data_IF_111626558122
#
_entry.id   IF_111626558122
#
_cell.length_a   1.000
_cell.length_b   1.000
_cell.length_c   1.000
_cell.angle_alpha   90.00
_cell.angle_beta   90.00
_cell.angle_gamma   90.00
#
_symmetry.space_group_name_H-M   'P 1'
#
loop_
_entity.id
_entity.type
_entity.pdbx_description
1 polymer ?
#
# COMPACT_ATOMS: atom_id res chain seq x y z
N UNK A 1 23.30 -12.10 10.36
CA UNK A 1 22.13 -12.15 11.21
C UNK A 1 22.12 -10.86 11.65
N UNK A 2 22.96 -9.94 12.68
CA UNK A 2 22.78 -8.66 13.30
C UNK A 2 21.60 -7.69 12.47
N UNK A 3 22.36 -7.48 11.36
CA UNK A 3 21.67 -6.23 10.43
C UNK A 3 20.40 -6.51 9.43
N UNK A 4 20.09 -7.79 9.28
CA UNK A 4 18.92 -8.31 8.84
C UNK A 4 17.64 -8.17 9.92
N UNK A 5 17.90 -8.16 10.93
CA UNK A 5 17.06 -8.19 12.01
C UNK A 5 16.76 -6.87 12.11
N UNK A 6 17.97 -6.02 12.05
CA UNK A 6 17.55 -4.70 12.75
C UNK A 6 16.57 -3.93 11.41
N UNK A 7 16.35 -4.41 10.64
CA UNK A 7 16.09 -4.14 9.08
C UNK A 7 14.33 -4.52 9.53
N UNK A 8 14.25 -6.01 10.03
CA UNK A 8 12.98 -5.81 10.31
C UNK A 8 12.26 -5.42 10.69
N UNK A 9 12.99 -5.60 12.01
CA UNK A 9 12.36 -4.72 13.25
C UNK A 9 12.25 -2.98 13.11
N UNK A 10 12.71 -2.30 12.12
CA UNK A 10 12.83 -1.40 11.96
C UNK A 10 11.48 -1.10 11.07
N UNK A 11 11.12 -1.86 9.77
CA UNK A 11 9.78 -1.88 9.44
C UNK A 11 8.61 -1.99 10.18
N UNK A 12 8.69 -3.37 11.32
CA UNK A 12 7.85 -3.86 12.24
C UNK A 12 7.69 -2.15 13.18
N UNK A 13 8.78 -1.89 13.71
CA UNK A 13 8.34 -0.48 15.04
C UNK A 13 7.70 0.24 13.51
N UNK A 14 8.23 0.57 12.57
CA UNK A 14 7.56 2.06 11.86
C UNK A 14 5.93 1.53 11.39
N UNK A 15 5.93 0.38 11.42
CA UNK A 15 4.42 -0.02 11.41
C UNK A 15 3.35 0.14 12.85
N UNK A 16 4.02 -0.49 13.38
CA UNK A 16 3.75 -0.16 15.35
C UNK A 16 3.54 0.87 15.27
N UNK A 17 4.50 1.88 15.02
CA UNK A 17 4.43 3.32 15.93
C UNK A 17 3.44 3.92 14.70
N UNK A 18 2.94 3.58 13.44
CA UNK A 18 2.24 4.41 12.65
C UNK A 18 0.77 4.00 12.82
N UNK A 19 0.58 2.87 13.18
CA UNK A 19 -0.63 1.94 13.57
C UNK A 19 -0.98 2.48 15.07
N UNK A 20 -0.61 2.82 16.22
CA UNK A 20 -0.56 3.53 17.53
C UNK A 20 -0.81 4.92 16.88
N UNK A 21 -0.47 5.77 16.64
CA UNK A 21 -0.81 7.23 16.32
C UNK A 21 -1.84 6.94 15.38
N UNK A 22 -2.47 6.09 14.17
CA UNK A 22 -3.81 6.44 13.62
C UNK A 22 -4.66 5.64 14.57
N UNK A 23 -4.28 4.66 15.31
CA UNK A 23 -5.38 4.20 16.75
C UNK A 23 -5.72 5.83 17.76
N UNK A 24 -4.45 6.26 17.95
CA UNK A 24 -4.69 7.58 19.24
C UNK A 24 -5.32 8.60 18.61
N UNK A 25 -4.85 8.81 17.14
CA UNK A 25 -6.12 9.50 16.15
C UNK A 25 -7.45 9.25 16.17
N UNK A 26 -7.62 8.00 15.76
CA UNK A 26 -9.02 7.51 15.72
C UNK A 26 -9.94 7.76 16.74
N UNK A 27 -9.58 7.46 18.17
CA UNK A 27 -10.32 7.57 19.27
C UNK A 27 -10.55 9.32 19.42
N UNK A 28 -9.86 10.33 18.95
CA UNK A 28 -10.08 11.54 18.86
C UNK A 28 -10.72 12.26 18.32
N UNK A 29 -10.65 11.15 16.79
CA UNK A 29 -11.64 11.66 15.65
C UNK A 29 -13.08 11.46 15.96
N UNK A 30 -13.32 9.90 16.22
CA UNK A 30 -14.20 9.49 16.61
C UNK A 30 -14.90 10.15 17.97
N UNK A 31 -14.68 10.72 18.95
CA UNK A 31 -14.70 11.63 19.80
C UNK A 31 -15.15 13.09 19.53
N UNK A 32 -14.74 13.52 18.41
CA UNK A 32 -14.68 15.15 18.63
C UNK A 32 -15.71 15.57 16.83
N UNK A 33 -15.03 15.04 16.32
CA UNK A 33 -15.80 14.82 14.87
C UNK A 33 -16.90 14.56 14.64
N UNK A 34 -18.20 15.06 14.02
CA UNK A 34 -19.21 14.78 13.31
C UNK A 34 -19.30 14.16 12.40
N UNK A 35 -19.64 12.14 12.62
CA UNK A 35 -19.56 11.55 11.64
C UNK A 35 -20.69 12.06 10.64
N UNK A 36 -19.98 12.38 8.98
CA UNK A 36 -21.40 12.60 8.51
C UNK A 36 -21.72 11.53 8.10
N UNK A 37 -23.29 11.18 8.14
CA UNK A 37 -24.14 10.08 7.48
C UNK A 37 -23.93 9.49 6.22
N UNK A 38 -23.42 8.22 5.96
CA UNK A 38 -23.59 7.94 5.12
C UNK A 38 -24.79 8.38 3.78
N UNK A 39 -24.51 9.13 2.86
CA UNK A 39 -25.81 8.32 1.95
C UNK A 39 -25.71 7.97 0.70
N UNK A 40 -26.43 6.64 0.54
CA UNK A 40 -26.54 6.06 -0.03
C UNK A 40 -26.97 6.59 -1.77
N UNK A 41 -26.15 6.99 -2.40
CA UNK A 41 -26.44 7.33 -3.62
C UNK A 41 -25.83 6.21 -5.25
N UNK A 42 -26.52 6.29 -5.94
CA UNK A 42 -25.69 5.88 -7.14
C UNK A 42 -24.21 5.79 -7.28
N UNK A 43 -23.85 7.00 -7.47
CA UNK A 43 -22.68 7.47 -7.71
C UNK A 43 -21.28 6.55 -6.50
N UNK A 44 -22.23 6.78 -5.02
CA UNK A 44 -21.34 6.49 -3.81
C UNK A 44 -21.14 4.49 -4.12
N UNK A 45 -22.33 3.52 -4.51
CA UNK A 45 -22.70 2.42 -4.39
C UNK A 45 -21.51 2.49 -5.97
N UNK A 46 -21.67 2.55 -6.69
CA UNK A 46 -20.06 2.68 -7.92
C UNK A 46 -19.27 2.45 -7.13
N UNK A 47 -18.57 4.00 -6.10
CA UNK A 47 -17.89 4.51 -5.77
C UNK A 47 -17.23 2.87 -4.61
N UNK A 48 -18.21 2.83 -4.09
CA UNK A 48 -17.55 1.28 -3.29
C UNK A 48 -17.29 -0.13 -4.14
N UNK A 49 -17.90 -0.19 -5.28
CA UNK A 49 -16.93 -1.09 -6.20
C UNK A 49 -15.89 -0.83 -6.37
N UNK A 50 -15.36 0.51 -6.73
CA UNK A 50 -14.51 0.68 -7.08
C UNK A 50 -13.05 0.59 -6.21
N UNK A 51 -13.91 0.73 -4.63
CA UNK A 51 -13.19 0.40 -3.37
C UNK A 51 -12.67 -0.88 -3.33
N UNK A 52 -13.67 -1.77 -3.69
CA UNK A 52 -13.98 -3.42 -3.52
C UNK A 52 -12.66 -3.74 -4.66
N UNK A 53 -12.86 -3.28 -5.67
CA UNK A 53 -11.27 -3.70 -6.70
C UNK A 53 -10.46 -3.01 -6.39
N UNK A 54 -10.26 -2.07 -5.73
CA UNK A 54 -8.87 -0.98 -4.98
C UNK A 54 -8.28 -1.56 -4.35
N UNK A 55 -8.88 -2.34 -3.47
CA UNK A 55 -8.05 -3.66 -2.24
C UNK A 55 -7.87 -4.63 -2.70
N UNK A 56 -8.77 -5.37 -3.82
CA UNK A 56 -8.28 -6.53 -4.11
C UNK A 56 -6.97 -6.46 -5.53
N UNK A 57 -6.58 -5.16 -5.91
CA UNK A 57 -5.43 -4.65 -7.31
C UNK A 57 -4.60 -4.64 -5.79
N UNK A 58 -4.93 -4.48 -4.59
CA UNK A 58 -3.37 -4.07 -3.57
C UNK A 58 -3.17 -5.12 -2.59
N UNK A 59 -4.31 -6.29 -2.72
CA UNK A 59 -4.00 -7.57 -2.40
C UNK A 59 -2.92 -8.57 -3.60
N UNK A 60 -2.85 -8.30 -4.64
CA UNK A 60 -2.44 -8.69 -5.81
C UNK A 60 -0.80 -7.98 -5.39
N UNK A 61 -0.87 -6.73 -5.75
CA UNK A 61 0.39 -6.40 -5.37
C UNK A 61 1.09 -6.50 -4.27
N UNK A 62 0.39 -6.62 -3.22
CA UNK A 62 1.19 -7.53 -1.80
C UNK A 62 1.29 -8.66 -1.76
N UNK A 63 0.36 -9.22 -2.49
CA UNK A 63 0.59 -11.09 -2.63
C UNK A 63 2.12 -11.11 -3.16
N UNK A 64 2.27 -10.63 -4.53
CA UNK A 64 3.73 -10.80 -5.22
C UNK A 64 5.02 -10.63 -4.17
N UNK A 65 4.59 -9.54 -3.48
CA UNK A 65 5.36 -8.77 -2.31
C UNK A 65 6.15 -10.32 -1.83
N UNK A 66 4.83 -11.30 -1.15
CA UNK A 66 4.78 -11.92 -0.15
C UNK A 66 5.53 -13.48 -0.75
N UNK A 67 4.88 -13.73 -2.02
CA UNK A 67 5.97 -14.57 -2.84
C UNK A 67 7.30 -14.50 -3.08
N UNK A 68 8.21 -13.40 -3.29
CA UNK A 68 9.19 -12.92 -3.61
C UNK A 68 10.14 -13.47 -1.95
N UNK A 69 9.56 -13.20 -0.96
CA UNK A 69 9.60 -13.26 0.15
C UNK A 69 9.73 -14.81 0.72
N UNK A 70 8.51 -15.55 0.04
CA UNK A 70 9.01 -17.02 0.57
C UNK A 70 10.07 -17.57 -0.38
N UNK A 71 10.03 -17.31 -1.96
CA UNK A 71 11.12 -18.03 -2.78
C UNK A 71 12.54 -17.38 -2.29
N UNK A 72 13.13 -16.16 -1.03
CA UNK A 72 13.86 -15.52 -1.26
C UNK A 72 14.45 -14.81 -2.07
N UNK A 73 13.82 -14.16 -2.95
CA UNK A 73 14.11 -13.66 -4.18
C UNK A 73 13.93 -12.03 -4.01
N UNK A 74 14.83 -11.20 -4.57
CA UNK A 74 14.77 -9.94 -4.38
C UNK A 74 15.55 -9.46 -3.57
N UNK A 75 15.70 -7.74 -3.41
CA UNK A 75 16.90 -7.32 -2.41
C UNK A 75 15.77 -7.13 -1.42
N UNK A 76 14.61 -6.86 -1.19
CA UNK A 76 13.70 -6.89 0.52
C UNK A 76 14.36 -8.01 0.91
N UNK A 77 13.88 -9.34 0.08
CA UNK A 77 14.01 -10.63 0.60
C UNK A 77 15.64 -10.76 1.04
N UNK A 78 16.49 -10.19 -0.13
CA UNK A 78 17.86 -10.47 0.46
C UNK A 78 17.93 -9.46 1.44
N UNK A 79 17.94 -8.88 1.95
CA UNK A 79 18.02 -7.51 2.76
C UNK A 79 17.75 -8.16 4.11
N UNK A 80 16.17 -8.90 4.10
CA UNK A 80 15.53 -9.13 5.19
C UNK A 80 16.08 -10.40 6.17
N UNK A 81 16.35 -10.67 5.12
CA UNK A 81 16.71 -12.33 5.30
C UNK A 81 18.00 -13.26 4.29
N UNK A 82 19.25 -12.52 4.94
CA UNK A 82 20.10 -12.88 3.89
C UNK A 82 21.12 -13.99 3.45
N UNK A 83 20.58 -14.97 5.07
CA UNK A 83 21.56 -16.48 5.04
C UNK A 83 20.02 -17.23 4.53
N UNK A 84 19.29 -16.71 4.02
CA UNK A 84 17.50 -17.73 3.90
C UNK A 84 17.53 -18.78 2.25
N UNK A 85 17.53 -19.64 2.89
CA UNK A 85 17.43 -20.88 1.79
C UNK A 85 16.36 -20.53 1.34
N UNK A 86 15.65 -20.69 0.25
CA UNK A 86 14.19 -21.10 0.13
C UNK A 86 13.90 -22.52 -0.20
N UNK A 87 12.66 -22.50 0.99
CA UNK A 87 12.14 -23.56 1.52
C UNK A 87 11.29 -24.49 0.39
N UNK A 88 11.05 -23.18 -0.78
CA UNK A 88 10.08 -24.23 -1.65
C UNK A 88 10.55 -23.55 -3.13
N UNK A 89 11.66 -24.99 -3.57
CA UNK A 89 12.22 -24.65 -4.65
C UNK A 89 10.98 -25.62 -5.80
N UNK A 90 10.29 -24.36 -6.82
CA UNK A 90 8.91 -24.59 -7.13
C UNK A 90 9.44 -23.74 -8.92
N UNK A 91 9.13 -25.06 -9.71
CA UNK A 91 9.24 -24.07 -11.17
C UNK A 91 8.29 -23.36 -11.31
N UNK A 92 6.69 -23.82 -10.57
CA UNK A 92 5.88 -23.02 -11.26
C UNK A 92 5.49 -21.56 -10.55
N UNK A 93 6.06 -21.81 -8.98
CA UNK A 93 5.77 -20.64 -8.37
C UNK A 93 6.30 -19.65 -9.14
N UNK A 94 7.99 -20.30 -9.02
CA UNK A 94 8.66 -18.85 -10.09
C UNK A 94 8.42 -18.48 -11.67
N UNK A 95 7.49 -19.35 -12.47
CA UNK A 95 6.86 -18.43 -13.52
C UNK A 95 5.89 -17.69 -13.00
N UNK A 96 4.54 -18.28 -11.92
CA UNK A 96 4.09 -17.26 -11.48
C UNK A 96 4.29 -15.95 -10.98
N UNK A 97 5.87 -15.76 -10.27
CA UNK A 97 6.59 -14.94 -9.94
C UNK A 97 7.10 -13.99 -11.40
N UNK A 98 7.61 -14.51 -11.94
CA UNK A 98 8.35 -13.93 -13.60
C UNK A 98 7.24 -13.08 -13.86
N UNK A 99 5.62 -13.74 -14.11
CA UNK A 99 4.61 -13.26 -14.30
C UNK A 99 4.16 -12.09 -13.55
N UNK A 100 3.98 -11.99 -12.40
CA UNK A 100 3.73 -10.59 -11.22
C UNK A 100 4.52 -10.26 -11.41
N UNK A 101 5.80 -9.73 -12.02
CA UNK A 101 6.76 -9.05 -11.70
C UNK A 101 6.56 -8.56 -13.04
N UNK A 102 6.36 -9.16 -14.69
CA UNK A 102 6.23 -8.35 -15.56
C UNK A 102 5.08 -7.62 -15.68
N UNK A 103 3.86 -7.47 -14.89
CA UNK A 103 2.44 -7.40 -14.59
C UNK A 103 2.11 -6.33 -13.50
N UNK A 104 3.80 -6.07 -12.69
CA UNK A 104 3.39 -5.43 -11.10
C UNK A 104 2.42 -3.98 -11.38
N UNK A 105 3.85 -2.83 -12.56
CA UNK A 105 3.77 -2.07 -13.23
C UNK A 105 2.06 -1.48 -13.00
N UNK A 106 1.55 -2.24 -14.46
CA UNK A 106 0.22 -2.24 -14.84
C UNK A 106 -0.94 -2.23 -13.65
N UNK A 107 -0.91 -3.33 -12.77
CA UNK A 107 -1.33 -3.22 -11.48
C UNK A 107 -1.15 -1.91 -10.23
N UNK A 108 0.02 -1.61 -10.59
CA UNK A 108 0.10 -0.13 -9.85
C UNK A 108 -0.54 1.13 -10.12
N UNK A 109 -0.48 1.01 -11.54
CA UNK A 109 -0.91 2.40 -12.71
C UNK A 109 -2.66 2.05 -11.92
N UNK A 110 -3.10 0.60 -12.08
CA UNK A 110 -4.98 0.67 -12.26
C UNK A 110 -4.84 0.76 -10.64
N UNK A 111 -4.38 0.56 -9.59
CA UNK A 111 -4.28 0.44 -8.31
C UNK A 111 -4.79 2.17 -8.03
N UNK A 112 -3.89 2.56 -8.28
CA UNK A 112 -3.93 4.35 -7.98
C UNK A 112 -5.15 4.84 -8.53
N UNK A 113 -5.49 4.81 -10.41
CA UNK A 113 -6.29 5.46 -10.75
C UNK A 113 -7.96 4.91 -9.88
N UNK A 114 -7.86 3.58 -9.61
CA UNK A 114 -9.43 2.85 -9.18
C UNK A 114 -9.52 3.37 -7.91
N UNK A 115 -8.73 4.03 -7.15
CA UNK A 115 -8.75 4.32 -5.88
C UNK A 115 -8.87 5.85 -5.76
N UNK A 116 -7.92 6.61 -6.90
CA UNK A 116 -8.48 7.87 -7.04
C UNK A 116 -10.16 8.22 -7.52
N UNK A 117 -10.33 7.43 -8.25
CA UNK A 117 -11.96 7.07 -8.67
C UNK A 117 -12.46 7.04 -7.06
N UNK A 118 -12.30 5.73 -6.45
CA UNK A 118 -13.32 5.97 -5.70
C UNK A 118 -13.07 7.22 -4.81
N UNK A 119 -12.00 7.66 -3.93
CA UNK A 119 -12.01 8.36 -3.14
C UNK A 119 -12.78 10.03 -3.59
N UNK A 120 -12.93 10.53 -5.26
CA UNK A 120 -13.95 11.10 -6.07
C UNK A 120 -15.04 10.48 -5.93
N UNK A 121 -15.57 9.64 -5.69
CA UNK A 121 -17.22 9.04 -5.69
C UNK A 121 -17.60 9.09 -4.65
N UNK A 122 -17.23 8.97 -3.55
CA UNK A 122 -17.05 9.04 -2.11
C UNK A 122 -17.38 10.25 -1.58
N UNK A 123 -17.11 11.19 -2.19
CA UNK A 123 -17.26 13.16 -2.29
C UNK A 123 -16.42 13.29 -0.94
N UNK A 124 -14.88 13.40 -1.61
CA UNK A 124 -13.82 14.04 -0.78
C UNK A 124 -13.99 15.29 0.34
N UNK A 125 -14.73 16.11 -0.35
CA UNK A 125 -14.65 17.36 0.61
C UNK A 125 -15.06 17.07 1.85
N UNK A 126 -16.58 16.02 1.95
CA UNK A 126 -17.28 15.81 3.57
C UNK A 126 -16.36 15.48 4.51
N UNK A 127 -15.74 14.62 3.92
CA UNK A 127 -14.56 14.13 5.03
C UNK A 127 -13.17 14.63 5.01
N UNK A 128 -13.07 15.75 4.10
CA UNK A 128 -11.82 16.10 4.25
C UNK A 128 -11.14 16.51 5.65
N UNK A 129 -12.15 17.04 6.67
CA UNK A 129 -11.77 17.51 7.84
C UNK A 129 -11.08 16.37 9.01
N UNK A 130 -11.53 15.45 8.72
CA UNK A 130 -10.75 14.23 9.43
C UNK A 130 -9.35 14.05 8.64
N UNK A 131 -8.68 14.05 9.06
CA UNK A 131 -6.82 13.88 8.43
C UNK A 131 -6.78 12.81 7.99
N UNK A 132 -7.49 11.35 8.39
CA UNK A 132 -7.34 10.09 7.48
C UNK A 132 -7.49 10.11 5.73
N UNK A 133 -8.57 11.25 5.89
CA UNK A 133 -8.80 11.23 3.64
C UNK A 133 -7.65 12.05 3.24
N UNK A 134 -7.53 13.10 3.45
CA UNK A 134 -6.62 14.58 3.14
C UNK A 134 -4.67 13.83 3.14
N UNK A 135 -4.37 12.82 4.24
CA UNK A 135 -3.56 12.39 3.84
C UNK A 135 -3.02 10.79 3.04
N UNK A 136 -4.13 10.63 3.22
CA UNK A 136 -4.77 9.32 2.26
C UNK A 136 -4.98 9.34 0.98
N UNK A 137 -5.11 10.85 0.61
CA UNK A 137 -5.40 11.13 -0.31
C UNK A 137 -3.91 11.76 -1.35
N UNK A 138 -2.95 12.22 -0.22
CA UNK A 138 -1.84 12.71 -0.42
C UNK A 138 -0.92 11.74 -0.72
N UNK A 139 -0.91 10.91 -0.04
CA UNK A 139 -0.31 9.49 -0.05
C UNK A 139 -0.40 8.78 -1.18
N UNK A 140 -1.74 8.39 -1.52
CA UNK A 140 -2.07 7.91 -2.75
C UNK A 140 -1.31 8.57 -4.89
N UNK A 141 -1.87 10.01 -4.33
CA UNK A 141 -0.90 11.04 -5.27
C UNK A 141 0.73 10.99 -4.89
N UNK A 142 0.72 10.72 -4.12
CA UNK A 142 2.68 10.78 -4.15
C UNK A 142 3.08 9.37 -4.70
N UNK A 143 2.57 8.12 -4.35
CA UNK A 143 2.64 7.07 -4.64
C UNK A 143 2.36 7.05 -6.15
N UNK A 144 1.46 7.33 -6.94
CA UNK A 144 0.98 7.64 -8.31
C UNK A 144 2.36 8.42 -9.44
N UNK A 145 2.39 9.87 -8.48
CA UNK A 145 3.78 10.42 -9.12
C UNK A 145 5.62 10.21 -9.08
N UNK A 146 5.34 9.14 -7.56
CA UNK A 146 6.50 9.07 -7.74
C UNK A 146 7.06 7.56 -8.18
N UNK A 147 6.28 6.90 -8.66
CA UNK A 147 6.12 5.24 -9.44
C UNK A 147 6.00 5.97 -10.91
N UNK A 148 5.31 7.07 -11.15
CA UNK A 148 5.63 7.43 -12.42
C UNK A 148 6.82 7.79 -12.81
N UNK A 149 7.73 8.82 -11.87
CA UNK A 149 8.72 9.35 -11.68
C UNK A 149 9.61 8.35 -12.24
N UNK A 150 10.07 7.43 -11.35
CA UNK A 150 10.49 6.26 -11.17
C UNK A 150 10.61 5.35 -12.68
N UNK A 151 9.44 5.38 -13.28
CA UNK A 151 9.18 4.31 -14.42
C UNK A 151 10.10 5.69 -15.46
N UNK A 152 9.69 6.85 -15.60
CA UNK A 152 10.10 7.78 -16.95
C UNK A 152 11.70 7.58 -16.28
N UNK A 153 12.31 7.85 -15.08
CA UNK A 153 13.82 8.37 -15.28
C UNK A 153 14.73 7.53 -15.07
N UNK A 154 13.84 6.30 -15.02
CA UNK A 154 15.27 4.74 -14.49
C UNK A 154 14.58 3.51 -15.44
N UNK A 155 15.75 3.25 -15.76
CA UNK A 155 15.88 1.72 -16.49
C UNK A 155 15.53 0.82 -15.01
N UNK A 156 14.96 -1.13 -15.57
CA UNK A 156 15.16 -1.60 -14.61
C UNK A 156 16.47 -2.14 -13.85
N UNK A 157 17.26 -1.65 -14.56
CA UNK A 157 18.78 -2.14 -14.31
C UNK A 157 19.46 -1.13 -13.19
N UNK A 158 19.01 0.17 -13.46
CA UNK A 158 19.37 1.51 -12.85
C UNK A 158 19.08 1.37 -11.20
N UNK A 159 17.26 0.72 -11.47
CA UNK A 159 16.01 0.81 -10.19
C UNK A 159 16.63 -0.26 -9.25
N UNK A 160 17.32 -1.16 -9.80
CA UNK A 160 17.71 -2.41 -9.04
C UNK A 160 19.20 -1.43 -7.68
N UNK A 161 20.13 -0.72 -8.30
CA UNK A 161 20.94 0.13 -7.91
C UNK A 161 20.16 1.22 -6.96
N UNK A 162 19.26 1.33 -7.38
CA UNK A 162 18.30 2.36 -6.05
C UNK A 162 17.52 1.84 -5.39
N UNK A 163 17.96 0.79 -4.67
CA UNK A 163 16.85 0.03 -4.35
C UNK A 163 16.16 0.48 -3.05
N UNK A 164 16.63 1.57 -2.76
CA UNK A 164 15.94 2.64 -1.22
C UNK A 164 15.17 3.14 -1.75
N UNK A 165 14.67 3.97 -2.96
CA UNK A 165 13.74 4.40 -3.12
C UNK A 165 12.38 3.40 -3.58
N UNK A 166 12.78 1.80 -4.30
CA UNK A 166 11.39 1.27 -3.99
C UNK A 166 11.27 0.70 -2.26
N UNK A 167 11.97 1.14 -1.62
CA UNK A 167 11.82 0.46 -0.35
C UNK A 167 10.30 1.50 0.62
N UNK A 168 11.04 2.90 0.11
CA UNK A 168 10.19 4.06 0.64
C UNK A 168 8.60 3.94 -0.11
N UNK A 169 8.46 3.72 -1.33
CA UNK A 169 7.01 3.10 -2.09
C UNK A 169 6.52 1.76 -0.69
N UNK A 170 7.30 1.14 -0.65
CA UNK A 170 6.82 0.14 1.00
C UNK A 170 6.42 0.69 1.47
N UNK A 171 6.72 1.48 2.20
CA UNK A 171 6.60 2.56 4.02
C UNK A 171 5.70 3.18 3.77
N UNK A 172 5.31 3.57 2.62
CA UNK A 172 4.52 4.49 2.25
C UNK A 172 2.68 3.82 1.91
N UNK A 173 3.08 2.68 1.33
CA UNK A 173 2.36 1.55 1.10
C UNK A 173 1.56 1.09 2.41
N UNK A 174 2.33 0.90 3.23
CA UNK A 174 1.87 0.57 4.76
C UNK A 174 1.00 1.58 5.66
N UNK A 175 1.42 3.01 5.30
CA UNK A 175 1.05 3.67 5.92
C UNK A 175 -0.57 4.29 5.18
N UNK A 176 -0.76 4.10 3.71
CA UNK A 176 -2.04 3.85 3.19
C UNK A 176 -2.40 2.89 4.11
N UNK A 177 -2.29 1.47 3.75
CA UNK A 177 -2.66 0.37 4.26
C UNK A 177 -3.84 0.85 5.74
N UNK A 178 -2.90 1.42 6.56
CA UNK A 178 -3.23 1.20 8.04
C UNK A 178 -4.15 2.95 7.85
N UNK A 179 -4.37 4.07 7.47
CA UNK A 179 -5.11 5.20 7.10
C UNK A 179 -6.15 4.72 6.55
N UNK A 180 -6.58 3.96 5.21
CA UNK A 180 -7.31 3.44 5.07
C UNK A 180 -8.39 2.49 5.51
N UNK A 181 -7.45 1.76 6.72
CA UNK A 181 -8.36 0.67 7.32
C UNK A 181 -9.21 1.57 8.75
N UNK A 182 -8.56 2.54 9.10
CA UNK A 182 -8.99 3.12 10.33
C UNK A 182 -10.19 4.43 9.75
N UNK A 183 -9.86 4.97 8.62
CA UNK A 183 -10.67 5.72 7.78
C UNK A 183 -11.81 5.02 7.43
N UNK A 184 -11.97 4.47 6.96
CA UNK A 184 -12.98 3.38 6.87
C UNK A 184 -13.53 2.92 8.00
N UNK A 185 -13.29 2.21 8.45
CA UNK A 185 -13.82 1.94 10.08
C UNK A 185 -14.57 3.11 11.16
N UNK A 186 -13.74 4.54 10.85
CA UNK A 186 -14.60 5.60 11.47
C UNK A 186 -15.98 6.10 10.41
N UNK A 187 -15.59 5.70 9.61
CA UNK A 187 -16.80 6.37 8.21
C UNK A 187 -18.36 4.97 8.24
N UNK A 188 -17.81 3.87 8.10
CA UNK A 188 -18.72 2.45 8.17
C UNK A 188 -19.37 2.37 9.64
N UNK A 189 -18.86 3.54 10.59
CA UNK A 189 -19.92 2.69 11.72
C UNK A 189 -21.28 4.21 12.51
#
# INVERSE_FOLDING_TARGET
MQQSLKNIRNILLYTAVISLISLAYFIYAYSVHPIPEERETFLTEIGEGFGKAGLALLVFIYFRTLLKLALGQGKLAQRLLPDYIAPIESSQLNRLLIWLNRTHIYFGIAAVAVILLHIGMMGFSRYSHILFFPALLALVLWQGFFGLFLTLRYSPVELKKFSYLVHAQFVTGIAIGVFAFFGHVLIDD
#
